data_IF_892673267251
#
_entry.id   IF_892673267251
#
_cell.length_a   1.000
_cell.length_b   1.000
_cell.length_c   1.000
_cell.angle_alpha   90.00
_cell.angle_beta   90.00
_cell.angle_gamma   90.00
#
_symmetry.space_group_name_H-M   'P 1'
#
loop_
_entity.id
_entity.type
_entity.pdbx_description
1 polymer ?
#
# COMPACT_ATOMS: atom_id res chain seq x y z
N UNK A 1 29.42 9.99 -28.79
CA UNK A 1 28.53 8.65 -28.86
C UNK A 1 27.72 9.06 -27.30
N UNK A 2 26.51 9.52 -27.46
CA UNK A 2 25.83 9.73 -26.50
C UNK A 2 25.09 8.38 -26.16
N UNK A 3 25.61 7.46 -25.40
CA UNK A 3 24.64 6.35 -24.84
C UNK A 3 23.20 6.28 -24.49
N UNK A 4 22.88 5.99 -25.46
CA UNK A 4 20.91 6.27 -25.15
C UNK A 4 20.64 5.59 -24.17
N UNK A 5 20.02 6.00 -23.20
CA UNK A 5 19.64 5.87 -22.00
C UNK A 5 17.93 4.91 -22.54
N UNK A 6 18.77 3.66 -22.50
CA UNK A 6 17.32 2.89 -22.73
C UNK A 6 16.60 2.59 -21.74
N UNK A 7 15.72 3.49 -21.36
CA UNK A 7 14.29 3.27 -20.60
C UNK A 7 13.92 1.58 -20.36
N UNK A 8 14.60 0.88 -19.65
CA UNK A 8 14.00 -0.69 -19.92
C UNK A 8 12.79 -0.22 -18.99
N UNK A 9 11.75 -0.34 -19.25
CA UNK A 9 10.60 -0.41 -19.14
C UNK A 9 9.82 -1.69 -19.80
N UNK A 10 9.17 -2.19 -18.11
CA UNK A 10 8.85 -3.51 -18.22
C UNK A 10 7.88 -3.76 -19.55
N UNK A 11 8.30 -4.70 -20.12
CA UNK A 11 7.49 -5.05 -21.07
C UNK A 11 5.57 -5.60 -20.87
N UNK A 12 5.04 -5.27 -21.92
CA UNK A 12 3.49 -5.72 -21.49
C UNK A 12 3.31 -7.31 -20.95
N UNK A 13 3.71 -8.20 -21.84
CA UNK A 13 3.97 -9.51 -21.67
C UNK A 13 4.52 -9.87 -20.32
N UNK A 14 4.91 -9.54 -19.59
CA UNK A 14 6.02 -9.45 -18.92
C UNK A 14 4.87 -8.62 -17.49
N UNK A 15 4.57 -7.92 -17.84
CA UNK A 15 3.35 -7.22 -16.55
C UNK A 15 2.24 -7.90 -16.88
N UNK A 16 1.55 -8.44 -17.92
CA UNK A 16 0.26 -9.41 -18.19
C UNK A 16 0.51 -11.10 -17.47
N UNK A 17 1.66 -10.96 -17.35
CA UNK A 17 2.06 -12.31 -16.63
C UNK A 17 2.40 -12.30 -15.46
N UNK A 18 3.01 -11.22 -14.98
CA UNK A 18 2.98 -10.60 -13.32
C UNK A 18 1.43 -10.35 -12.49
N UNK A 19 0.72 -9.92 -13.63
CA UNK A 19 -0.94 -10.29 -12.83
C UNK A 19 -1.47 -11.42 -12.41
N UNK A 20 -1.31 -12.43 -13.13
CA UNK A 20 -1.46 -13.81 -13.09
C UNK A 20 -1.46 -14.36 -11.57
N UNK A 21 -0.16 -13.70 -11.26
CA UNK A 21 0.56 -13.88 -9.71
C UNK A 21 1.49 -13.52 -9.31
N UNK A 22 0.94 -12.48 -8.63
CA UNK A 22 1.92 -11.24 -8.51
C UNK A 22 2.93 -11.92 -7.29
N UNK A 23 2.77 -12.47 -6.57
CA UNK A 23 3.85 -13.19 -5.25
C UNK A 23 4.52 -14.08 -5.49
N UNK A 24 4.35 -14.88 -6.93
CA UNK A 24 5.27 -15.38 -7.92
C UNK A 24 6.34 -14.48 -8.39
N UNK A 25 5.89 -13.68 -9.47
CA UNK A 25 6.43 -12.59 -9.78
C UNK A 25 7.56 -11.74 -9.18
N UNK A 26 7.08 -11.40 -8.10
CA UNK A 26 7.64 -10.43 -7.12
C UNK A 26 8.12 -10.95 -5.41
N UNK A 27 9.30 -11.24 -5.17
CA UNK A 27 9.66 -11.62 -3.69
C UNK A 27 8.65 -11.17 -2.56
N UNK A 28 8.49 -9.88 -3.11
CA UNK A 28 8.19 -8.78 -1.78
C UNK A 28 7.37 -7.47 -1.96
N UNK A 29 6.03 -6.91 -1.75
CA UNK A 29 5.42 -5.70 -2.27
C UNK A 29 6.72 -4.68 -1.80
N UNK A 30 8.04 -4.38 -1.18
CA UNK A 30 8.97 -3.56 -1.68
C UNK A 30 9.65 -3.71 -2.43
N UNK A 31 10.11 -4.44 -3.01
CA UNK A 31 10.81 -5.27 -4.89
C UNK A 31 10.04 -4.34 -5.64
N UNK A 32 8.78 -4.72 -5.66
CA UNK A 32 7.33 -4.51 -6.60
C UNK A 32 7.84 -2.62 -6.72
N UNK A 33 7.80 -2.20 -5.59
CA UNK A 33 7.64 -0.30 -5.39
C UNK A 33 9.16 0.00 -5.58
N UNK A 34 10.12 -0.86 -6.05
CA UNK A 34 11.36 -0.24 -5.96
C UNK A 34 12.05 -0.74 -7.84
N UNK A 35 11.27 -1.13 -8.20
CA UNK A 35 11.26 -1.72 -9.36
C UNK A 35 10.57 -0.02 -10.67
N UNK A 36 12.37 0.06 -10.98
CA UNK A 36 12.01 1.08 -11.80
C UNK A 36 11.13 1.30 -13.36
N UNK A 37 11.61 -0.04 -13.51
CA UNK A 37 10.62 -0.71 -14.88
C UNK A 37 9.05 -0.62 -14.71
N UNK A 38 8.58 -0.58 -13.62
CA UNK A 38 7.25 -0.21 -13.89
C UNK A 38 6.72 1.25 -13.40
N UNK A 39 5.93 2.02 -14.05
CA UNK A 39 5.29 2.96 -13.87
C UNK A 39 4.50 2.62 -12.38
N UNK A 40 4.15 4.02 -11.76
CA UNK A 40 3.38 4.19 -10.63
C UNK A 40 1.92 3.81 -10.87
N UNK A 41 1.63 3.89 -12.07
CA UNK A 41 0.01 2.99 -12.30
C UNK A 41 -0.01 1.91 -12.90
N UNK A 42 1.17 0.95 -12.95
CA UNK A 42 1.48 -0.49 -12.94
C UNK A 42 1.90 -0.69 -11.32
N UNK A 43 2.45 0.06 -10.93
CA UNK A 43 2.86 -0.61 -9.39
C UNK A 43 1.49 -1.05 -9.12
N UNK A 44 0.85 0.04 -8.87
CA UNK A 44 -0.58 -0.15 -8.20
C UNK A 44 -1.83 -0.96 -8.73
N UNK A 45 -1.41 -1.23 -9.63
CA UNK A 45 -2.54 -2.49 -10.54
C UNK A 45 -1.89 -3.67 -9.39
N UNK A 46 -0.99 -3.80 -9.80
CA UNK A 46 0.04 -4.92 -9.36
C UNK A 46 -0.20 -5.10 -7.72
N UNK A 47 -0.42 -4.10 -6.82
CA UNK A 47 -0.23 -3.96 -5.67
C UNK A 47 -2.04 -4.37 -5.27
N UNK A 48 -2.78 -3.97 -6.26
CA UNK A 48 -4.44 -4.27 -5.51
C UNK A 48 -4.81 -5.69 -6.43
N UNK A 49 -3.98 -5.92 -7.22
CA UNK A 49 -3.97 -7.43 -7.90
C UNK A 49 -3.82 -8.61 -6.72
N UNK A 50 -2.38 -8.19 -5.91
CA UNK A 50 -1.83 -8.63 -5.02
C UNK A 50 -2.61 -8.94 -3.37
N UNK A 51 -3.51 -7.67 -3.45
CA UNK A 51 -4.40 -7.63 -1.97
C UNK A 51 -5.48 -8.57 -2.50
N UNK A 52 -6.24 -8.81 -3.18
CA UNK A 52 -7.19 -9.30 -3.65
C UNK A 52 -6.53 -10.98 -4.03
N UNK A 53 -5.66 -11.29 -4.46
CA UNK A 53 -5.06 -13.00 -4.22
C UNK A 53 -4.48 -13.47 -2.69
N UNK A 54 -4.22 -12.39 -1.88
CA UNK A 54 -4.37 -12.35 -0.51
C UNK A 54 -5.68 -12.20 0.28
N UNK A 55 -6.30 -11.87 -0.47
CA UNK A 55 -7.82 -12.06 0.65
C UNK A 55 -7.94 -13.13 0.37
N UNK A 56 -7.96 -13.67 -0.92
CA UNK A 56 -8.87 -14.87 -1.45
C UNK A 56 -8.03 -16.12 -0.81
N UNK A 57 -6.82 -16.16 -0.16
CA UNK A 57 -5.68 -16.79 0.62
C UNK A 57 -6.03 -16.80 1.79
N UNK A 58 -6.56 -15.82 2.58
CA UNK A 58 -6.84 -15.38 3.99
C UNK A 58 -8.22 -16.39 4.06
N UNK A 59 -9.69 -15.92 3.16
CA UNK A 59 -10.80 -16.58 3.41
C UNK A 59 -10.55 -17.93 3.11
N UNK A 60 -9.88 -18.65 2.30
CA UNK A 60 -9.84 -20.06 1.99
C UNK A 60 -8.66 -21.03 2.88
N UNK A 61 -8.03 -20.01 3.72
CA UNK A 61 -7.39 -20.77 4.63
C UNK A 61 -8.15 -20.54 6.31
N UNK A 62 -9.17 -19.35 6.54
CA UNK A 62 -10.32 -19.88 6.95
C UNK A 62 -10.94 -20.98 7.36
N UNK A 63 -11.17 -21.31 6.01
CA UNK A 63 -12.04 -22.51 5.89
C UNK A 63 -11.71 -23.78 6.12
N UNK A 64 -9.86 -23.76 5.88
CA UNK A 64 -9.18 -24.98 5.68
C UNK A 64 -7.84 -24.85 6.92
N UNK A 65 -8.48 -25.11 8.59
CA UNK A 65 -7.79 -25.28 9.65
C UNK A 65 -6.63 -24.46 9.58
N UNK A 66 -5.91 -23.39 9.58
CA UNK A 66 -4.71 -22.70 10.25
C UNK A 66 -3.56 -23.56 10.25
N UNK A 67 -2.88 -24.00 9.10
CA UNK A 67 -1.44 -24.19 8.67
C UNK A 67 -0.73 -23.11 8.77
N UNK A 68 0.62 -23.22 9.07
CA UNK A 68 1.44 -21.84 9.40
C UNK A 68 1.63 -20.88 8.88
N UNK A 69 0.92 -20.94 7.26
CA UNK A 69 1.00 -20.24 5.80
C UNK A 69 0.33 -18.92 5.99
N UNK A 70 -0.83 -19.12 6.78
CA UNK A 70 -1.54 -18.19 6.85
C UNK A 70 -1.21 -16.86 7.80
N UNK A 71 -0.36 -16.75 8.94
CA UNK A 71 0.32 -15.80 9.42
C UNK A 71 1.03 -14.97 9.09
N UNK A 72 2.13 -15.73 7.37
CA UNK A 72 2.44 -15.39 6.34
C UNK A 72 1.58 -14.35 5.35
N UNK A 73 0.91 -14.51 5.06
CA UNK A 73 -0.39 -14.13 4.27
C UNK A 73 -1.11 -13.12 4.71
N UNK A 74 -1.63 -12.88 5.76
CA UNK A 74 -2.04 -11.55 6.65
C UNK A 74 -0.79 -10.95 7.40
N UNK A 75 0.25 -10.91 7.05
CA UNK A 75 1.09 -10.30 7.11
C UNK A 75 1.73 -9.19 5.92
N UNK A 76 2.11 -10.48 4.91
CA UNK A 76 1.78 -9.81 3.30
C UNK A 76 0.83 -8.86 3.12
N UNK A 77 -0.13 -9.16 3.30
CA UNK A 77 -1.50 -8.37 2.78
C UNK A 77 -1.10 -7.20 3.91
N UNK A 78 -0.73 -7.05 4.93
CA UNK A 78 -0.55 -5.43 5.74
C UNK A 78 0.41 -4.62 4.92
N UNK A 79 1.64 -5.25 4.58
CA UNK A 79 2.84 -5.11 3.77
C UNK A 79 2.12 -4.09 2.34
N UNK A 80 1.42 -5.20 1.54
CA UNK A 80 1.16 -4.40 0.01
C UNK A 80 -0.20 -3.18 0.91
N UNK A 81 -0.70 -3.10 1.40
CA UNK A 81 -1.96 -2.35 1.88
C UNK A 81 -0.98 -1.01 2.28
N UNK A 82 0.16 -0.84 2.77
CA UNK A 82 0.63 0.14 3.10
C UNK A 82 1.08 0.64 1.96
N UNK A 83 1.83 -0.20 1.28
CA UNK A 83 2.59 0.26 -0.25
C UNK A 83 1.32 1.11 -1.27
N UNK A 84 0.18 0.11 -0.88
CA UNK A 84 -0.83 0.93 -1.62
C UNK A 84 -1.23 2.32 -1.71
N UNK A 85 -1.25 2.57 0.05
CA UNK A 85 -1.58 3.58 0.62
C UNK A 85 -0.39 4.88 0.49
N UNK A 86 1.56 4.08 0.66
CA UNK A 86 2.27 5.20 0.26
C UNK A 86 2.18 5.59 -0.99
N UNK A 87 1.58 4.64 -2.14
CA UNK A 87 1.58 5.56 -3.35
C UNK A 87 0.20 6.35 -3.94
N UNK A 88 -0.58 5.73 -2.98
CA UNK A 88 -2.14 6.82 -3.17
C UNK A 88 -1.77 8.30 -2.36
N UNK A 89 -1.18 8.34 -1.30
CA UNK A 89 -1.12 9.99 -0.54
C UNK A 89 0.20 10.44 -1.15
N UNK A 90 1.19 9.95 -1.74
CA UNK A 90 2.28 10.50 -2.89
C UNK A 90 1.75 11.38 -3.43
N UNK A 91 0.75 11.02 -4.54
CA UNK A 91 -0.14 11.76 -5.45
C UNK A 91 -0.96 12.91 -4.93
N UNK A 92 -1.34 12.93 -4.06
CA UNK A 92 -1.57 13.87 -3.30
C UNK A 92 -0.76 15.08 -2.16
N UNK A 93 0.68 14.57 -1.98
CA UNK A 93 1.48 15.55 -1.39
C UNK A 93 2.60 16.47 -2.72
N UNK A 94 2.17 15.52 -4.03
CA UNK A 94 2.36 16.60 -5.28
C UNK A 94 1.63 17.89 -5.30
N UNK A 95 -0.02 17.56 -5.19
CA UNK A 95 -1.11 18.96 -5.25
C UNK A 95 -1.06 19.76 -4.56
N UNK A 96 -0.70 19.94 -3.12
CA UNK A 96 -0.25 21.28 -2.40
C UNK A 96 0.59 21.05 -1.44
N UNK A 97 1.89 21.84 -1.09
CA UNK A 97 2.32 22.42 -0.04
C UNK A 97 2.04 23.50 0.58
N UNK A 98 0.78 23.68 0.81
CA UNK A 98 0.01 24.90 1.73
C UNK A 98 -1.33 24.39 2.01
N UNK A 99 -1.52 24.28 3.62
CA UNK A 99 -2.69 24.60 3.58
C UNK A 99 -3.00 23.84 5.43
N UNK A 100 -2.24 24.43 6.12
CA UNK A 100 -2.73 24.51 8.02
C UNK A 100 -3.11 23.12 8.43
N UNK A 101 -2.25 22.80 9.21
CA UNK A 101 -2.26 21.76 10.43
C UNK A 101 -2.72 22.84 11.55
N UNK A 102 -4.09 22.97 11.29
CA UNK A 102 -4.92 23.85 12.49
C UNK A 102 -4.92 23.40 13.34
N UNK A 103 -4.17 23.61 14.78
CA UNK A 103 -5.14 23.84 16.01
C UNK A 103 -5.97 22.21 16.69
N UNK A 104 -5.22 22.25 17.90
CA UNK A 104 -5.57 21.73 18.83
C UNK A 104 -6.50 22.45 19.80
N UNK A 105 -8.02 21.84 19.54
CA UNK A 105 -8.63 22.91 20.86
C UNK A 105 -9.30 21.66 21.81
N UNK A 106 -7.94 22.26 22.91
CA UNK A 106 -7.84 22.18 24.20
C UNK A 106 -9.55 22.89 24.84
N UNK A 107 -10.71 22.10 24.56
CA UNK A 107 -11.69 22.63 25.25
C UNK A 107 -11.76 22.51 26.85
N UNK A 108 -11.83 23.97 27.49
CA UNK A 108 -11.12 24.38 28.31
C UNK A 108 -13.08 23.39 29.59
N UNK A 109 -12.37 22.72 30.36
CA UNK A 109 -13.60 21.98 31.89
C UNK A 109 -13.89 23.41 31.99
N UNK A 110 -14.72 24.53 31.86
CA UNK A 110 -15.00 25.41 32.85
C UNK A 110 -16.51 25.09 33.37
N UNK A 111 -17.05 24.87 35.07
CA UNK A 111 -18.31 25.15 35.38
C UNK A 111 -18.22 23.97 36.44
N UNK A 112 -18.28 24.82 38.16
CA UNK A 112 -18.50 25.87 38.92
C UNK A 112 -18.31 25.58 40.47
N UNK A 113 -17.42 26.13 41.05
CA UNK A 113 -17.29 25.78 42.56
C UNK A 113 -18.98 26.44 43.80
N UNK A 114 -19.08 25.41 44.55
CA UNK A 114 -20.48 25.48 45.41
C UNK A 114 -20.78 26.58 46.23
N UNK A 115 -21.84 27.20 46.43
CA UNK A 115 -22.46 27.84 47.02
C UNK A 115 -22.73 27.73 48.57
N UNK A 116 -22.33 28.30 49.68
CA UNK A 116 -22.57 27.99 50.86
C UNK A 116 -23.52 29.14 51.60
N UNK A 117 -24.15 28.64 52.00
CA UNK A 117 -24.81 29.59 53.47
C UNK A 117 -26.28 29.15 53.57
#
# INVERSE_FOLDING_TARGET
MTKAVMTNAMPKEEFETAMQDVAKAFGSPAELLADERLSRAQKLKLLQQWDYDLGLLLVAGEENMAGDGSQSAAERLRLVRACIDRLGGAADAEKDPTGKVGGAQIIALDRKPPRAS
#
